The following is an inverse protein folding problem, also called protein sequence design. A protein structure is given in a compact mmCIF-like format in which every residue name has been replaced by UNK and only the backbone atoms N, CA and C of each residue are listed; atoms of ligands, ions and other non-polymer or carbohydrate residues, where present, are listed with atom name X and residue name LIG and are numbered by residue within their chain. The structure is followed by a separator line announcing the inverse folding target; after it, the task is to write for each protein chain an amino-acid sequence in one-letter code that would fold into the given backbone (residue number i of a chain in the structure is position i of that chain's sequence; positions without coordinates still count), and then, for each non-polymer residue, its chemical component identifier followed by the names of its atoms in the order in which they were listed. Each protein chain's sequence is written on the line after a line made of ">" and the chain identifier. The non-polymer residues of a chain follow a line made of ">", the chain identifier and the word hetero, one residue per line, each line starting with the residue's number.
data_IF_092633181640
#
_entry.id   IF_092633181640
#
_cell.length_a   1.000
_cell.length_b   1.000
_cell.length_c   1.000
_cell.angle_alpha   90.00
_cell.angle_beta   90.00
_cell.angle_gamma   90.00
#
_symmetry.space_group_name_H-M   'P 1'
#
loop_
_entity.id
_entity.type
_entity.pdbx_description
1 polymer ?
#
# COMPACT_ATOMS: atom_id res chain seq x y z
N UNK A 1 9.01 29.47 7.90
CA UNK A 1 8.68 28.35 9.24
C UNK A 1 8.02 26.98 8.92
N UNK A 2 7.69 27.06 7.71
CA UNK A 2 7.07 25.63 7.35
C UNK A 2 7.55 24.85 7.04
N UNK A 3 8.94 24.03 7.52
CA UNK A 3 9.81 22.95 7.44
C UNK A 3 9.89 21.90 8.53
N UNK A 4 9.33 22.34 9.70
CA UNK A 4 9.45 21.60 10.70
C UNK A 4 8.29 20.88 10.87
N UNK A 5 7.50 21.42 10.28
CA UNK A 5 6.26 20.39 10.29
C UNK A 5 6.13 19.06 9.77
N UNK A 6 7.03 18.53 8.81
CA UNK A 6 7.08 17.75 7.36
C UNK A 6 7.67 16.64 8.03
N UNK A 7 8.02 16.23 9.40
CA UNK A 7 8.80 15.04 10.10
C UNK A 7 7.82 13.79 9.82
N UNK A 8 6.82 14.01 9.76
CA UNK A 8 5.98 12.97 9.54
C UNK A 8 6.05 12.43 7.73
N UNK A 9 6.32 13.30 6.82
CA UNK A 9 6.54 13.32 5.67
C UNK A 9 7.82 12.66 5.32
N UNK A 10 9.21 13.13 6.40
CA UNK A 10 10.11 12.27 6.35
C UNK A 10 9.99 10.55 7.08
N UNK A 11 9.76 10.85 7.72
CA UNK A 11 9.07 9.22 8.68
C UNK A 11 8.93 8.67 7.66
N UNK A 12 7.94 9.09 6.45
CA UNK A 12 7.12 8.32 5.27
C UNK A 12 7.92 8.03 4.72
N UNK A 13 8.98 8.78 4.40
CA UNK A 13 9.92 8.20 3.11
C UNK A 13 10.93 7.42 3.57
N UNK A 14 11.37 7.59 4.88
CA UNK A 14 12.58 6.16 5.78
C UNK A 14 11.53 4.96 5.36
N UNK A 15 10.50 4.75 5.69
CA UNK A 15 9.72 3.61 5.65
C UNK A 15 9.52 3.17 3.95
N UNK A 16 9.67 4.25 3.42
CA UNK A 16 10.12 3.76 1.58
C UNK A 16 11.18 2.97 1.77
N UNK A 17 12.15 3.78 2.25
CA UNK A 17 13.85 3.64 1.92
C UNK A 17 13.82 1.82 2.83
N UNK A 18 13.57 1.83 3.63
CA UNK A 18 13.23 0.53 4.34
C UNK A 18 13.11 -0.96 3.85
N UNK A 19 12.24 -0.63 2.41
CA UNK A 19 12.10 -1.38 1.84
C UNK A 19 12.59 -1.34 0.33
N UNK A 20 12.91 -0.42 -0.15
CA UNK A 20 13.98 -0.05 -1.06
C UNK A 20 15.00 0.93 -0.86
N UNK A 21 16.09 1.20 -0.75
CA UNK A 21 17.08 1.92 -0.38
C UNK A 21 16.72 3.01 -0.96
N UNK A 22 17.45 3.60 -2.42
CA UNK A 22 16.82 4.27 -3.66
C UNK A 22 15.48 4.64 -4.18
N UNK A 23 14.16 4.08 -3.21
CA UNK A 23 12.86 4.56 -3.43
C UNK A 23 12.39 6.11 -3.09
N UNK A 24 13.24 6.60 -1.93
CA UNK A 24 13.37 8.07 -1.84
C UNK A 24 13.89 9.14 -2.23
N UNK A 25 15.23 8.42 -3.09
CA UNK A 25 16.27 9.33 -3.81
C UNK A 25 15.55 9.03 -5.59
N UNK A 26 15.23 8.09 -5.69
CA UNK A 26 14.68 7.96 -7.24
C UNK A 26 13.10 9.42 -6.65
N UNK A 27 12.53 9.05 -5.90
CA UNK A 27 11.29 9.96 -5.56
C UNK A 27 12.24 11.40 -6.26
N UNK A 28 12.95 11.82 -5.31
CA UNK A 28 13.45 13.54 -5.04
C UNK A 28 14.12 13.53 -6.45
N UNK A 29 14.65 12.54 -7.40
CA UNK A 29 14.92 12.70 -8.83
C UNK A 29 13.74 12.94 -9.60
N UNK A 30 12.96 12.00 -9.68
CA UNK A 30 11.68 12.40 -10.09
C UNK A 30 10.96 13.62 -9.85
N UNK A 31 10.79 14.09 -8.70
CA UNK A 31 10.33 15.59 -8.28
C UNK A 31 11.40 16.78 -8.76
N UNK A 32 12.27 16.16 -9.54
CA UNK A 32 12.92 17.67 -10.11
C UNK A 32 14.33 17.93 -9.20
N UNK A 33 14.19 17.30 -7.60
CA UNK A 33 15.08 17.98 -6.53
C UNK A 33 16.35 17.26 -6.72
N UNK A 34 16.66 16.37 -7.64
CA UNK A 34 17.94 15.66 -8.01
C UNK A 34 17.75 16.06 -9.42
N UNK A 35 19.20 16.66 -9.99
CA UNK A 35 18.81 17.53 -11.65
C UNK A 35 20.28 16.66 -12.48
N UNK A 36 21.03 16.61 -13.37
CA UNK A 36 21.73 16.59 -14.11
C UNK A 36 22.20 15.60 -14.05
N UNK A 37 23.48 14.27 -14.13
CA UNK A 37 23.77 13.57 -14.19
C UNK A 37 23.45 12.66 -12.32
N UNK A 38 23.44 13.01 -12.19
CA UNK A 38 23.17 12.47 -9.96
C UNK A 38 21.92 11.98 -10.52
N UNK A 39 20.54 13.05 -11.32
CA UNK A 39 19.52 12.09 -11.71
C UNK A 39 19.51 10.81 -12.01
N UNK A 40 20.18 10.91 -13.13
CA UNK A 40 20.32 9.70 -14.23
C UNK A 40 20.90 8.73 -13.09
N UNK A 41 22.13 8.62 -12.49
CA UNK A 41 22.52 7.68 -11.75
C UNK A 41 21.27 6.97 -10.68
N UNK A 42 21.03 7.94 -9.95
CA UNK A 42 19.63 7.56 -9.15
C UNK A 42 18.97 6.67 -9.99
N UNK A 43 18.29 7.19 -10.50
CA UNK A 43 17.30 6.26 -11.76
C UNK A 43 18.40 4.41 -11.58
N UNK A 44 19.44 4.76 -12.35
CA UNK A 44 19.89 3.43 -12.58
C UNK A 44 20.34 2.72 -11.23
N UNK A 45 20.75 3.45 -10.42
CA UNK A 45 20.85 2.57 -9.47
C UNK A 45 19.45 2.03 -8.71
N UNK A 46 18.64 2.83 -8.43
CA UNK A 46 17.34 2.14 -7.75
C UNK A 46 16.77 0.96 -8.53
N UNK A 47 16.52 1.04 -10.35
CA UNK A 47 16.57 -0.23 -11.35
C UNK A 47 17.31 -1.20 -10.66
N UNK A 48 18.72 -1.23 -10.47
CA UNK A 48 19.81 -2.18 -10.21
C UNK A 48 18.99 -2.67 -9.12
N UNK A 49 18.80 -2.10 -7.55
CA UNK A 49 18.74 -2.78 -6.71
C UNK A 49 17.12 -3.76 -6.64
N UNK A 50 16.07 -3.32 -7.91
CA UNK A 50 14.94 -3.88 -8.09
C UNK A 50 15.42 -5.03 -8.91
N UNK A 51 16.17 -4.84 -9.37
CA UNK A 51 16.68 -6.44 -10.14
C UNK A 51 17.41 -7.27 -9.41
N UNK A 52 18.27 -6.50 -8.61
CA UNK A 52 19.25 -7.14 -7.63
C UNK A 52 18.46 -8.26 -6.02
N UNK A 53 17.39 -7.15 -5.97
CA UNK A 53 16.74 -7.94 -5.10
C UNK A 53 15.81 -9.24 -4.82
N UNK A 54 15.93 -9.73 -6.58
CA UNK A 54 15.04 -11.40 -6.73
C UNK A 54 15.86 -11.75 -7.18
N UNK A 55 17.15 -11.58 -6.74
CA UNK A 55 17.93 -12.57 -7.21
C UNK A 55 18.62 -13.43 -6.46
N UNK A 56 18.68 -14.53 -6.11
CA UNK A 56 18.87 -15.71 -4.82
C UNK A 56 20.53 -15.10 -4.26
N UNK A 57 21.41 -14.53 -4.32
CA UNK A 57 22.60 -13.83 -3.79
C UNK A 57 22.22 -12.40 -3.10
N UNK A 58 21.30 -11.82 -3.00
CA UNK A 58 20.79 -10.55 -2.46
C UNK A 58 20.83 -10.89 -1.08
N UNK A 59 21.54 -10.19 -0.20
CA UNK A 59 21.97 -9.93 1.24
C UNK A 59 20.31 -9.96 1.86
N UNK A 60 21.05 -10.20 2.77
CA UNK A 60 19.56 -9.94 4.10
C UNK A 60 19.38 -8.89 4.28
N UNK A 61 18.07 -8.89 4.40
CA UNK A 61 17.37 -6.73 4.46
C UNK A 61 17.93 -6.63 5.54
N UNK A 62 17.74 -7.48 6.89
CA UNK A 62 18.66 -7.24 8.26
C UNK A 62 19.87 -7.33 9.15
N UNK A 63 20.52 -8.03 7.57
CA UNK A 63 22.37 -7.73 7.43
C UNK A 63 22.82 -6.27 7.60
N UNK A 64 23.68 -5.65 8.55
CA UNK A 64 24.21 -4.41 8.90
C UNK A 64 24.54 -3.39 8.11
N UNK A 65 25.34 -4.32 6.80
CA UNK A 65 25.42 -3.16 5.71
C UNK A 65 24.14 -2.71 4.65
N UNK A 66 23.40 -3.11 4.77
CA UNK A 66 21.72 -3.05 4.24
C UNK A 66 21.02 -2.45 5.10
N UNK A 67 21.10 -2.63 6.64
CA UNK A 67 20.00 -1.43 7.27
C UNK A 67 20.77 -0.11 7.14
N UNK A 68 22.49 -0.06 7.42
CA UNK A 68 22.83 1.30 7.37
C UNK A 68 22.71 2.22 6.21
N UNK A 69 22.88 1.24 5.02
CA UNK A 69 22.46 1.72 4.01
C UNK A 69 20.53 2.49 3.52
N UNK A 70 19.89 1.69 4.32
CA UNK A 70 18.90 2.14 4.31
C UNK A 70 18.75 3.52 5.64
N UNK A 71 19.17 3.13 6.76
CA UNK A 71 19.06 4.28 7.47
C UNK A 71 19.93 5.83 6.58
N UNK A 72 21.28 5.62 5.88
CA UNK A 72 21.68 6.61 5.55
C UNK A 72 20.82 7.18 4.21
N UNK A 73 20.29 6.25 3.59
CA UNK A 73 19.41 6.97 2.21
C UNK A 73 17.62 7.67 2.85
N UNK A 74 17.71 6.94 4.03
CA UNK A 74 16.28 7.69 5.01
C UNK A 74 16.62 9.37 5.42
N UNK A 75 17.73 9.12 6.28
CA UNK A 75 18.38 9.96 6.77
C UNK A 75 18.39 11.36 5.61
N UNK A 76 19.33 10.84 3.99
CA UNK A 76 19.23 11.70 3.31
C UNK A 76 18.16 12.07 2.79
N UNK A 77 16.64 11.28 2.48
CA UNK A 77 15.53 11.72 1.66
C UNK A 77 14.57 12.69 3.05
N UNK A 78 14.71 12.07 4.39
CA UNK A 78 14.03 12.79 5.24
C UNK A 78 14.13 14.19 5.44
N UNK A 79 15.98 14.51 5.25
CA UNK A 79 16.56 16.08 5.02
C UNK A 79 16.32 16.67 4.35
N UNK A 80 16.32 16.53 3.37
CA UNK A 80 15.31 16.82 1.85
C UNK A 80 13.82 17.04 2.43
N UNK A 81 13.04 16.58 2.96
CA UNK A 81 12.08 16.90 2.68
C UNK A 81 11.57 17.95 4.25
N UNK A 82 12.44 17.93 5.58
CA UNK A 82 12.38 18.01 6.68
C UNK A 82 13.29 18.85 7.39
N UNK A 83 14.81 19.30 6.78
CA UNK A 83 16.03 19.45 7.46
C UNK A 83 16.56 18.48 7.99
N UNK A 84 17.38 19.04 9.25
CA UNK A 84 17.99 18.09 10.32
C UNK A 84 16.46 16.96 11.26
N UNK A 85 15.57 17.27 11.97
CA UNK A 85 14.31 16.58 12.42
C UNK A 85 14.05 15.47 11.23
N UNK A 86 13.83 16.05 9.96
CA UNK A 86 13.90 15.13 8.81
C UNK A 86 14.56 13.94 8.70
N UNK A 87 16.01 14.59 8.95
CA UNK A 87 17.01 13.59 8.51
C UNK A 87 17.11 12.30 9.90
N UNK A 88 16.84 12.67 11.44
CA UNK A 88 16.26 11.69 12.30
C UNK A 88 15.38 11.07 12.03
N UNK A 89 13.92 11.22 11.92
CA UNK A 89 12.86 10.57 11.60
C UNK A 89 12.93 10.01 10.38
N UNK A 90 13.67 10.07 9.19
CA UNK A 90 13.86 9.34 8.32
C UNK A 90 14.85 8.19 8.34
N UNK A 91 16.00 8.55 9.22
CA UNK A 91 16.94 7.37 9.19
C UNK A 91 16.21 6.60 10.76
N UNK A 92 15.57 6.89 11.66
CA UNK A 92 15.13 5.92 12.26
C UNK A 92 13.57 5.16 11.52
N UNK A 93 13.38 5.53 11.13
CA UNK A 93 11.94 4.95 10.34
C UNK A 93 12.96 4.11 9.25
N UNK A 94 13.51 4.14 8.81
CA UNK A 94 14.37 3.27 7.86
C UNK A 94 14.71 2.26 8.31
N UNK A 95 15.31 2.44 9.84
CA UNK A 95 16.20 0.91 10.31
C UNK A 95 14.87 0.70 11.20
N UNK A 96 14.04 1.05 11.42
CA UNK A 96 12.74 0.43 12.43
C UNK A 96 12.10 -0.03 11.36
N UNK A 97 11.79 0.46 10.11
CA UNK A 97 10.95 -0.46 9.30
C UNK A 97 11.42 -1.70 8.67
N UNK A 98 13.32 -1.60 8.41
CA UNK A 98 13.43 -2.33 7.69
C UNK A 98 13.35 -3.87 8.53
N UNK A 99 13.33 -3.95 9.76
CA UNK A 99 12.86 -5.24 11.04
C UNK A 99 11.46 -5.33 10.91
N UNK A 100 10.36 -4.05 10.60
CA UNK A 100 9.05 -4.58 10.82
C UNK A 100 8.45 -4.69 9.34
N UNK A 101 9.25 -4.60 8.25
CA UNK A 101 9.13 -5.45 6.62
C UNK A 101 9.57 -6.97 6.59
N UNK A 102 10.52 -6.64 7.10
CA UNK A 102 11.10 -8.08 7.34
C UNK A 102 10.42 -9.25 7.74
N UNK A 103 9.65 -8.68 8.94
CA UNK A 103 8.74 -9.67 9.56
C UNK A 103 7.50 -9.73 8.88
N UNK A 104 6.89 -8.58 8.52
CA UNK A 104 5.65 -8.21 7.39
C UNK A 104 5.65 -9.39 6.64
N UNK A 105 6.48 -9.22 5.35
CA UNK A 105 6.71 -9.90 4.33
C UNK A 105 6.54 -11.63 4.26
N UNK A 106 7.74 -12.22 5.84
CA UNK A 106 7.10 -13.35 6.46
C UNK A 106 5.85 -13.60 6.87
N UNK A 107 5.30 -12.61 7.63
CA UNK A 107 3.80 -12.87 7.34
C UNK A 107 2.98 -12.82 6.63
N UNK A 108 3.37 -12.20 5.26
CA UNK A 108 2.57 -12.30 3.97
C UNK A 108 2.58 -13.86 3.34
N UNK A 109 4.17 -13.85 3.13
CA UNK A 109 4.13 -15.16 2.20
C UNK A 109 3.96 -16.42 3.03
N UNK A 110 3.89 -16.70 4.45
CA UNK A 110 3.25 -17.47 5.28
C UNK A 110 1.51 -17.28 4.96
N UNK A 111 1.15 -16.18 5.52
CA UNK A 111 -0.33 -16.41 5.19
C UNK A 111 -0.99 -16.39 3.88
N UNK A 112 0.06 -16.26 2.75
CA UNK A 112 -0.42 -16.00 1.56
C UNK A 112 0.16 -17.59 0.26
N UNK A 113 1.23 -17.65 0.84
CA UNK A 113 1.93 -19.05 -0.15
C UNK A 113 2.18 -18.41 -1.20
N UNK A 114 2.34 -17.18 -1.41
CA UNK A 114 3.14 -16.67 -2.84
C UNK A 114 4.97 -17.03 -2.72
N UNK A 115 5.07 -17.08 -3.79
CA UNK A 115 6.56 -17.14 -4.11
C UNK A 115 6.88 -15.58 -3.56
N UNK A 116 8.16 -15.58 -2.94
CA UNK A 116 8.86 -14.44 -1.95
C UNK A 116 8.69 -13.26 -3.31
N UNK A 117 9.76 -14.03 -4.66
CA UNK A 117 9.57 -12.34 -5.27
C UNK A 117 8.32 -11.93 -5.57
N UNK A 118 7.25 -12.47 -5.94
CA UNK A 118 5.82 -11.83 -6.09
C UNK A 118 5.56 -10.81 -4.59
N UNK A 119 5.82 -11.37 -3.46
CA UNK A 119 5.79 -10.49 -2.32
C UNK A 119 6.58 -9.40 -2.54
N UNK A 120 7.68 -9.62 -3.30
CA UNK A 120 8.50 -8.30 -3.11
C UNK A 120 8.10 -7.24 -4.22
N UNK A 121 7.87 -7.73 -5.41
CA UNK A 121 6.94 -6.34 -6.13
C UNK A 121 5.77 -5.86 -5.60
N UNK A 122 4.89 -6.36 -4.76
CA UNK A 122 4.00 -5.73 -3.84
C UNK A 122 4.85 -4.40 -2.80
N UNK A 123 6.02 -5.37 -2.48
CA UNK A 123 7.10 -3.81 -1.48
C UNK A 123 7.54 -2.80 -2.36
N UNK A 124 7.38 -3.17 -3.50
CA UNK A 124 8.10 -2.44 -4.76
C UNK A 124 7.22 -1.17 -4.90
N UNK A 125 6.00 -1.58 -5.12
CA UNK A 125 4.94 -0.77 -5.46
C UNK A 125 5.16 0.62 -4.12
N UNK A 126 4.58 -0.15 -3.01
CA UNK A 126 4.82 0.73 -1.45
C UNK A 126 5.37 1.35 -1.28
N UNK A 127 6.85 1.28 -1.04
CA UNK A 127 7.94 1.81 -1.49
C UNK A 127 8.13 3.00 -1.76
N UNK A 128 7.65 2.90 -3.51
CA UNK A 128 7.35 3.70 -4.26
C UNK A 128 6.30 4.91 -3.73
N UNK A 129 5.18 4.54 -3.83
CA UNK A 129 4.12 5.11 -3.63
C UNK A 129 4.66 5.79 -2.09
N UNK A 130 5.00 5.54 -0.58
CA UNK A 130 5.78 6.27 0.09
C UNK A 130 6.65 7.42 0.24
N UNK A 131 7.51 6.72 -0.89
CA UNK A 131 8.54 7.94 -1.34
C UNK A 131 7.59 9.31 -2.07
N UNK A 132 7.16 8.54 -3.01
CA UNK A 132 6.52 9.41 -3.67
C UNK A 132 5.42 10.71 -2.78
N UNK A 133 4.50 10.19 -2.25
CA UNK A 133 3.95 11.13 -1.01
C UNK A 133 4.69 12.03 -0.41
N UNK A 134 5.88 11.36 0.37
CA UNK A 134 6.63 11.88 1.20
C UNK A 134 7.56 13.14 0.63
N UNK A 135 8.14 12.76 -0.47
CA UNK A 135 8.73 13.65 -1.17
C UNK A 135 7.74 14.74 -2.04
N UNK A 136 6.58 14.96 -2.57
CA UNK A 136 6.39 15.84 -3.33
C UNK A 136 6.68 17.05 -3.03
N UNK A 137 6.78 18.27 -3.85
CA UNK A 137 6.85 19.30 -3.83
C UNK A 137 5.55 20.23 -3.35
N UNK A 138 6.31 21.13 -2.26
CA UNK A 138 5.66 22.15 -1.64
C UNK A 138 4.84 22.85 -2.78
N UNK A 139 3.37 22.76 -1.90
CA UNK A 139 2.69 23.54 -2.91
C UNK A 139 3.28 25.51 -2.94
N UNK A 140 3.20 25.77 -3.89
CA UNK A 140 3.72 27.03 -4.15
C UNK A 140 3.48 28.42 -3.25
N UNK A 141 4.04 28.74 -2.82
CA UNK A 141 3.74 29.84 -1.73
C UNK A 141 2.41 30.90 -2.81
N UNK A 142 1.70 30.84 -1.84
CA UNK A 142 0.57 31.72 -2.56
C UNK A 142 1.34 32.97 -2.48
N UNK A 143 1.53 33.89 -3.40
CA UNK A 143 2.19 35.62 -3.88
C UNK A 143 1.11 36.29 -3.44
N UNK A 144 1.22 36.78 -2.14
CA UNK A 144 0.25 37.75 -1.20
C UNK A 144 -0.29 38.80 -2.14
N UNK A 145 0.45 39.51 -3.41
CA UNK A 145 -0.33 40.21 -3.85
C UNK A 145 -0.01 40.30 -5.53
N UNK A 146 -0.55 39.05 -6.21
CA UNK A 146 -1.21 39.06 -7.13
C UNK A 146 -3.17 38.53 -7.06
N UNK A 147 -3.31 39.80 -7.50
CA UNK A 147 -5.07 40.16 -7.89
C UNK A 147 -5.78 38.53 -8.59
N UNK A 148 -4.90 37.81 -8.88
CA UNK A 148 -5.30 36.29 -9.39
C UNK A 148 -5.78 35.29 -8.31
N UNK A 149 -4.60 35.51 -7.21
CA UNK A 149 -4.66 34.82 -6.18
C UNK A 149 -5.79 34.30 -5.05
N UNK A 150 -6.84 36.09 -5.30
CA UNK A 150 -7.95 36.00 -4.67
C UNK A 150 -9.26 35.10 -5.66
N UNK A 151 -9.36 34.66 -6.94
CA UNK A 151 -10.07 33.85 -7.66
C UNK A 151 -9.78 32.63 -6.68
N UNK A 152 -10.61 32.15 -6.20
CA UNK A 152 -10.85 30.85 -5.63
C UNK A 152 -9.97 29.39 -6.55
N UNK A 153 -9.01 28.54 -6.07
CA UNK A 153 -8.73 27.81 -6.80
C UNK A 153 -9.78 27.35 -7.78
N UNK A 154 -9.50 27.22 -8.57
CA UNK A 154 -10.39 26.80 -9.91
C UNK A 154 -10.04 25.16 -9.63
N UNK A 155 -11.22 24.91 -9.05
CA UNK A 155 -10.83 23.50 -8.43
C UNK A 155 -11.28 22.08 -9.82
N UNK A 156 -9.99 22.09 -10.36
CA UNK A 156 -9.56 21.26 -11.53
C UNK A 156 -10.92 20.46 -11.43
N UNK A 157 -11.06 20.15 -12.20
CA UNK A 157 -12.77 19.18 -12.59
C UNK A 157 -12.14 18.02 -11.91
N UNK A 158 -13.12 17.23 -11.23
CA UNK A 158 -12.48 15.95 -10.87
C UNK A 158 -12.02 14.94 -11.96
N UNK A 159 -10.58 14.75 -12.04
CA UNK A 159 -10.50 13.79 -13.21
C UNK A 159 -10.60 12.41 -12.85
N UNK A 160 -11.94 11.60 -13.34
CA UNK A 160 -12.11 10.24 -13.23
C UNK A 160 -10.78 8.91 -13.11
N UNK A 161 -10.22 9.48 -14.68
CA UNK A 161 -8.97 8.59 -14.31
C UNK A 161 -7.95 8.99 -12.84
N UNK A 162 -7.53 9.98 -12.84
CA UNK A 162 -6.75 10.29 -11.14
C UNK A 162 -7.69 9.42 -10.05
N UNK A 163 -9.02 9.56 -9.87
CA UNK A 163 -10.21 9.31 -8.90
C UNK A 163 -9.65 7.55 -9.15
N UNK A 164 -9.61 6.99 -10.14
CA UNK A 164 -9.59 5.37 -10.22
C UNK A 164 -8.27 5.26 -10.02
N UNK A 165 -7.06 5.78 -10.52
CA UNK A 165 -5.45 5.49 -9.64
C UNK A 165 -5.41 5.72 -8.32
N UNK A 166 -6.22 6.98 -8.13
CA UNK A 166 -6.09 6.81 -6.32
C UNK A 166 -6.81 5.80 -5.65
N UNK A 167 -7.42 5.49 -6.15
CA UNK A 167 -8.79 4.19 -5.28
C UNK A 167 -8.00 2.83 -5.98
N UNK A 168 -7.65 2.24 -7.02
CA UNK A 168 -7.02 0.99 -6.86
C UNK A 168 -5.34 1.14 -6.28
N UNK A 169 -4.79 2.04 -5.72
CA UNK A 169 -3.72 2.12 -4.63
C UNK A 169 -3.86 2.18 -3.48
N UNK A 170 -5.43 3.22 -3.22
CA UNK A 170 -5.47 2.98 -1.54
C UNK A 170 -6.28 1.00 -1.53
N UNK A 171 -6.69 0.49 -2.42
CA UNK A 171 -7.23 -0.64 -2.49
C UNK A 171 -6.28 -1.90 -1.90
N UNK A 172 -5.29 -1.44 -2.99
CA UNK A 172 -3.82 -1.95 -2.52
C UNK A 172 -3.10 -1.94 -1.28
N UNK A 173 -2.98 -0.64 -0.78
CA UNK A 173 -2.70 -0.68 0.40
C UNK A 173 -3.23 -1.35 1.80
N UNK A 174 -5.29 -1.12 1.34
CA UNK A 174 -5.80 -1.88 2.27
C UNK A 174 -5.73 -3.25 2.23
N UNK A 175 -5.70 -3.82 0.97
CA UNK A 175 -5.42 -5.29 1.01
C UNK A 175 -3.77 -5.77 1.62
N UNK A 176 -3.25 -4.75 1.77
CA UNK A 176 -1.81 -5.59 2.07
C UNK A 176 -2.13 -5.77 3.94
N UNK A 177 -2.80 -4.61 4.14
CA UNK A 177 -2.93 -4.15 5.22
C UNK A 177 -3.65 -5.34 6.28
N UNK A 178 -4.80 -5.72 5.58
CA UNK A 178 -5.65 -6.93 5.77
C UNK A 178 -5.28 -8.17 5.55
N UNK A 179 -4.09 -8.49 4.36
CA UNK A 179 -3.47 -9.51 4.31
C UNK A 179 -2.44 -9.58 5.61
N UNK A 180 -1.51 -8.19 6.19
CA UNK A 180 -0.81 -8.52 7.24
C UNK A 180 -1.29 -8.97 8.63
N UNK A 181 -2.63 -7.77 8.96
CA UNK A 181 -3.79 -8.98 10.00
C UNK A 181 -3.62 -10.28 9.99
N UNK A 182 -4.83 -10.68 9.02
CA UNK A 182 -4.57 -12.14 8.29
C UNK A 182 -3.06 -13.09 8.97
N UNK A 183 -2.68 -13.01 8.16
CA UNK A 183 -1.07 -13.42 8.79
C UNK A 183 -0.78 -13.55 10.25
N UNK A 184 -1.14 -12.19 10.47
CA UNK A 184 -0.87 -12.47 12.41
C UNK A 184 -1.68 -13.26 12.75
N UNK A 185 -3.35 -13.47 12.44
CA UNK A 185 -4.07 -14.23 13.19
C UNK A 185 -3.64 -15.79 12.74
N UNK A 186 -3.25 -16.22 11.57
CA UNK A 186 -2.98 -17.56 11.24
C UNK A 186 -1.86 -18.30 11.74
N UNK A 187 -0.72 -17.18 12.69
CA UNK A 187 0.48 -17.47 13.35
C UNK A 187 -0.24 -17.78 14.79
N UNK A 188 -1.16 -16.91 15.10
CA UNK A 188 -1.03 -16.97 16.71
C UNK A 188 -2.52 -18.20 17.34
N UNK A 189 -3.33 -18.50 15.90
CA UNK A 189 -3.96 -19.41 16.30
C UNK A 189 -4.23 -20.66 15.99
N UNK A 190 -3.24 -20.90 14.70
CA UNK A 190 -3.31 -21.84 13.65
C UNK A 190 -4.74 -22.06 13.05
N UNK A 191 -5.22 -20.93 12.77
CA UNK A 191 -5.88 -21.30 11.46
C UNK A 191 -6.27 -21.30 10.22
N UNK A 192 -6.74 -22.15 9.82
CA UNK A 192 -6.53 -22.10 8.15
C UNK A 192 -6.60 -20.88 7.45
N UNK A 193 -6.02 -20.36 6.31
CA UNK A 193 -6.63 -19.22 5.34
C UNK A 193 -7.77 -19.85 4.41
N UNK A 194 -8.52 -19.01 4.73
CA UNK A 194 -9.96 -19.13 3.65
C UNK A 194 -9.58 -19.69 2.18
N UNK A 195 -10.50 -20.58 1.67
CA UNK A 195 -10.53 -20.89 0.09
C UNK A 195 -11.33 -19.89 -0.18
N UNK A 196 -12.15 -19.30 -0.19
CA UNK A 196 -13.28 -18.67 -1.04
C UNK A 196 -12.69 -18.10 -2.00
N UNK A 197 -11.63 -17.12 -2.05
CA UNK A 197 -11.13 -16.32 -3.55
C UNK A 197 -10.84 -17.36 -4.43
N UNK A 198 -9.96 -18.76 -4.00
CA UNK A 198 -9.96 -19.99 -4.93
C UNK A 198 -11.25 -20.89 -5.44
N UNK A 199 -11.89 -20.47 -4.10
CA UNK A 199 -13.83 -21.03 -5.02
C UNK A 199 -13.98 -19.87 -6.26
N UNK A 200 -14.52 -18.59 -6.10
CA UNK A 200 -14.48 -17.84 -7.49
C UNK A 200 -14.13 -18.15 -8.46
N UNK A 201 -12.51 -18.55 -8.62
CA UNK A 201 -12.16 -19.20 -9.87
C UNK A 201 -12.35 -20.43 -10.43
N UNK A 202 -12.48 -21.27 -9.51
CA UNK A 202 -13.00 -22.47 -9.68
C UNK A 202 -14.66 -22.81 -10.02
N UNK A 203 -15.74 -21.95 -9.99
CA UNK A 203 -16.93 -21.70 -10.51
C UNK A 203 -16.71 -20.97 -11.74
N UNK A 204 -15.98 -19.66 -12.06
CA UNK A 204 -16.03 -18.98 -13.38
C UNK A 204 -15.28 -20.31 -14.31
N UNK A 205 -14.37 -21.13 -13.70
CA UNK A 205 -13.72 -21.89 -14.70
C UNK A 205 -14.42 -23.14 -15.53
N UNK A 206 -15.57 -23.36 -14.22
CA UNK A 206 -16.59 -24.49 -14.32
C UNK A 206 -17.57 -23.77 -15.34
N UNK A 207 -17.97 -22.83 -15.15
CA UNK A 207 -19.37 -22.43 -15.86
C UNK A 207 -18.43 -22.03 -17.28
N UNK A 208 -17.23 -21.40 -17.59
CA UNK A 208 -16.78 -21.15 -18.85
C UNK A 208 -16.33 -22.56 -19.13
N UNK A 209 -16.52 -24.14 -19.54
CA UNK A 209 -16.23 -25.33 -19.40
C UNK A 209 -15.32 -25.55 -19.65
N UNK A 210 -14.02 -25.05 -18.72
CA UNK A 210 -12.82 -25.16 -18.71
C UNK A 210 -12.55 -26.27 -17.46
N UNK A 211 -13.23 -27.01 -17.27
CA UNK A 211 -13.05 -28.28 -15.86
C UNK A 211 -12.70 -26.98 -14.50
N UNK A 212 -12.06 -28.16 -13.30
CA UNK A 212 -11.47 -27.82 -12.16
C UNK A 212 -10.49 -26.53 -12.12
N UNK A 213 -10.35 -25.81 -11.27
CA UNK A 213 -9.22 -25.87 -10.20
C UNK A 213 -8.55 -26.24 -10.31
N UNK A 214 -6.80 -26.97 -10.59
CA UNK A 214 -6.23 -27.43 -9.96
C UNK A 214 -5.74 -27.66 -9.04
N UNK A 215 -5.80 -28.84 -8.05
CA UNK A 215 -5.50 -28.54 -6.70
C UNK A 215 -4.32 -27.51 -5.98
N UNK A 216 -2.82 -28.22 -7.04
CA UNK A 216 -1.57 -27.49 -7.31
C UNK A 216 -1.39 -25.27 -7.60
N UNK A 217 -2.83 -24.96 -7.87
CA UNK A 217 -2.92 -23.85 -8.43
C UNK A 217 -3.64 -23.27 -7.68
N UNK A 218 -4.46 -23.91 -6.82
CA UNK A 218 -5.31 -23.27 -5.91
C UNK A 218 -5.03 -21.93 -4.65
N UNK A 219 -3.85 -21.85 -4.19
CA UNK A 219 -2.81 -21.06 -3.34
C UNK A 219 -2.87 -19.88 -4.24
N UNK A 220 -2.26 -20.40 -5.62
CA UNK A 220 -1.99 -19.09 -6.61
C UNK A 220 -3.25 -18.31 -6.59
N UNK A 221 -4.22 -18.65 -7.47
CA UNK A 221 -5.77 -18.17 -7.77
C UNK A 221 -5.97 -17.60 -6.29
N UNK A 222 -5.93 -18.32 -5.05
CA UNK A 222 -6.72 -17.85 -4.16
C UNK A 222 -5.93 -16.34 -3.79
N UNK A 223 -4.49 -16.05 -3.99
CA UNK A 223 -3.73 -15.11 -3.80
C UNK A 223 -4.17 -13.62 -5.30
N UNK A 224 -4.38 -14.34 -6.51
CA UNK A 224 -4.65 -13.81 -6.89
C UNK A 224 -6.23 -13.13 -7.37
N UNK A 225 -6.74 -13.66 -7.17
CA UNK A 225 -8.19 -13.66 -7.00
C UNK A 225 -8.31 -12.55 -5.48
N UNK A 226 -7.94 -12.57 -4.29
CA UNK A 226 -7.73 -11.63 -3.07
C UNK A 226 -7.26 -10.54 -3.39
N UNK A 227 -6.02 -10.29 -3.91
CA UNK A 227 -5.43 -9.00 -4.31
C UNK A 227 -6.39 -8.55 -5.49
N UNK A 228 -6.68 -9.01 -6.77
CA UNK A 228 -7.34 -8.53 -7.21
C UNK A 228 -8.95 -8.04 -6.72
N UNK A 229 -9.74 -8.66 -5.91
CA UNK A 229 -11.05 -8.06 -5.30
C UNK A 229 -10.43 -7.62 -4.64
N UNK A 230 -9.32 -6.87 -3.72
CA UNK A 230 -9.61 -5.95 -2.69
C UNK A 230 -8.84 -4.85 -3.33
N UNK A 231 -7.93 -4.44 -4.34
CA UNK A 231 -7.59 -3.78 -5.63
C UNK A 231 -8.61 -2.69 -6.02
N UNK A 232 -9.51 -4.00 -6.73
CA UNK A 232 -10.52 -3.06 -7.79
C UNK A 232 -11.42 -2.71 -6.91
N UNK A 233 -12.08 -3.20 -5.42
CA UNK A 233 -12.81 -2.32 -4.42
C UNK A 233 -12.50 -0.88 -3.79
N UNK A 234 -11.21 -0.78 -4.16
CA UNK A 234 -10.49 0.10 -3.77
C UNK A 234 -10.98 1.53 -4.87
N UNK A 235 -11.31 0.94 -5.92
CA UNK A 235 -11.63 1.94 -7.01
C UNK A 235 -12.89 2.91 -7.16
N UNK A 236 -13.93 2.45 -6.67
CA UNK A 236 -15.53 2.87 -6.37
C UNK A 236 -14.69 3.68 -5.27
N UNK A 237 -14.03 3.23 -4.13
CA UNK A 237 -14.03 4.30 -3.32
C UNK A 237 -12.92 5.35 -3.11
N UNK A 238 -12.23 5.12 -4.67
CA UNK A 238 -11.24 6.71 -4.47
C UNK A 238 -12.19 7.75 -5.17
N UNK A 239 -13.14 7.15 -6.50
CA UNK A 239 -14.07 8.08 -7.20
C UNK A 239 -15.09 8.89 -5.97
N UNK A 240 -15.73 8.14 -5.01
CA UNK A 240 -15.97 8.28 -4.35
C UNK A 240 -15.79 9.63 -2.95
N UNK A 241 -14.54 8.86 -3.08
CA UNK A 241 -14.08 9.62 -1.42
C UNK A 241 -13.37 11.22 -2.75
N UNK A 242 -12.82 11.43 -3.81
CA UNK A 242 -12.69 12.17 -4.56
C UNK A 242 -13.73 12.97 -4.53
N UNK A 243 -14.97 13.06 -4.39
CA UNK A 243 -16.21 14.08 -4.71
C UNK A 243 -17.08 13.96 -3.43
N UNK A 244 -16.74 13.44 -2.29
CA UNK A 244 -17.03 13.74 -0.79
C UNK A 244 -16.13 14.56 -0.04
N UNK A 245 -16.55 15.35 0.89
CA UNK A 245 -15.87 16.43 1.76
C UNK A 245 -15.87 15.25 3.53
N UNK A 246 -16.42 14.00 2.95
CA UNK A 246 -16.26 13.54 4.49
C UNK A 246 -14.75 13.09 4.33
N UNK A 247 -14.14 12.72 5.82
CA UNK A 247 -12.61 12.54 6.49
C UNK A 247 -12.64 10.99 6.17
N UNK A 248 -11.06 10.61 5.05
CA UNK A 248 -10.73 9.50 4.89
C UNK A 248 -10.86 8.58 6.32
N UNK A 249 -10.17 9.02 7.36
CA UNK A 249 -10.50 8.60 8.60
C UNK A 249 -11.50 7.74 9.14
N UNK A 250 -12.90 8.54 8.66
CA UNK A 250 -14.29 8.09 8.74
C UNK A 250 -14.76 6.87 7.96
N UNK A 251 -14.29 7.52 6.48
CA UNK A 251 -15.48 6.83 4.62
C UNK A 251 -14.69 5.90 5.00
N UNK A 252 -13.04 5.54 5.26
CA UNK A 252 -12.07 4.09 5.18
C UNK A 252 -12.81 2.94 5.80
N UNK A 253 -13.05 3.57 7.06
CA UNK A 253 -13.25 2.21 7.90
C UNK A 253 -14.82 1.98 7.69
N UNK A 254 -15.93 2.76 7.11
CA UNK A 254 -17.31 3.05 7.18
C UNK A 254 -16.94 1.98 5.72
N UNK A 255 -16.05 2.15 4.26
CA UNK A 255 -15.84 1.33 3.46
C UNK A 255 -15.70 -0.11 3.41
N UNK A 256 -14.88 -0.09 4.46
CA UNK A 256 -14.20 -1.28 5.03
C UNK A 256 -15.67 -2.75 5.26
N UNK A 257 -16.14 -2.16 6.26
CA UNK A 257 -17.43 -2.80 6.84
C UNK A 257 -18.38 -2.44 5.45
N UNK A 258 -18.69 -2.25 4.66
CA UNK A 258 -19.53 -1.79 3.21
C UNK A 258 -19.03 -3.06 2.72
N UNK A 259 -17.54 -3.18 2.30
CA UNK A 259 -17.26 -4.23 1.00
C UNK A 259 -17.97 -5.63 2.62
N UNK A 260 -17.12 -5.50 3.72
CA UNK A 260 -17.68 -7.01 4.15
C UNK A 260 -18.93 -7.32 4.29
N UNK A 261 -19.80 -6.24 4.09
CA UNK A 261 -21.38 -6.39 3.92
C UNK A 261 -21.77 -6.75 2.53
N UNK A 262 -21.41 -6.13 1.37
CA UNK A 262 -21.77 -7.33 0.12
C UNK A 262 -21.41 -8.36 0.23
N UNK A 263 -19.85 -8.41 0.83
CA UNK A 263 -19.36 -10.21 0.49
C UNK A 263 -20.44 -10.86 1.05
N UNK A 264 -20.74 -10.45 2.46
CA UNK A 264 -22.08 -11.55 3.49
C UNK A 264 -23.16 -11.90 2.28
N UNK A 265 -23.78 -10.81 1.58
CA UNK A 265 -24.54 -10.98 0.32
C UNK A 265 -24.37 -11.88 -0.92
N UNK A 266 -22.97 -11.53 -1.74
CA UNK A 266 -22.92 -12.32 -2.83
C UNK A 266 -22.17 -13.34 -2.49
N UNK A 267 -21.56 -13.80 -1.94
CA UNK A 267 -20.97 -14.62 -1.29
C UNK A 267 -21.97 -15.95 -1.12
N UNK A 268 -22.69 -16.00 -0.54
CA UNK A 268 -23.87 -17.10 -0.61
C UNK A 268 -24.40 -16.80 -1.66
N UNK A 269 -25.35 -15.73 -2.60
CA UNK A 269 -25.76 -15.71 -3.55
C UNK A 269 -25.26 -16.59 -4.99
N UNK A 270 -23.69 -16.59 -4.96
CA UNK A 270 -22.85 -17.26 -5.83
C UNK A 270 -22.24 -18.63 -4.78
N UNK A 271 -22.66 -19.39 -4.02
CA UNK A 271 -22.71 -20.33 -3.60
C UNK A 271 -21.29 -20.69 -3.31
N UNK A 272 -20.39 -19.73 -2.38
CA UNK A 272 -19.51 -19.57 -2.65
C UNK A 272 -19.07 -19.89 -0.44
N UNK A 273 -19.81 -19.46 0.20
CA UNK A 273 -19.81 -19.06 1.54
C UNK A 273 -21.35 -19.64 2.11
N UNK A 274 -21.48 -20.35 3.51
CA UNK A 274 -22.91 -20.39 4.05
C UNK A 274 -23.09 -19.00 4.05
N UNK A 275 -24.77 -18.94 4.49
CA UNK A 275 -25.90 -17.46 4.78
C UNK A 275 -25.48 -17.21 6.41
N UNK A 276 -25.26 -15.76 6.34
CA UNK A 276 -24.25 -15.41 7.91
C UNK A 276 -25.28 -15.95 8.69
N UNK A 277 -26.05 -16.16 8.91
CA UNK A 277 -27.17 -16.80 10.35
C UNK A 277 -27.08 -18.02 10.98
N UNK A 278 -25.55 -19.11 9.49
CA UNK A 278 -25.29 -20.23 9.84
C UNK A 278 -23.65 -20.23 9.93
N UNK A 279 -23.27 -19.04 10.37
CA UNK A 279 -22.03 -18.90 10.33
C UNK A 279 -21.89 -18.77 12.14
N UNK A 280 -20.60 -18.67 12.36
CA UNK A 280 -19.94 -18.66 13.71
C UNK A 280 -19.94 -17.41 13.68
N UNK A 281 -20.60 -16.74 15.13
CA UNK A 281 -20.09 -15.22 15.37
C UNK A 281 -18.69 -14.71 15.62
N UNK A 282 -17.71 -15.87 16.10
CA UNK A 282 -16.35 -15.69 15.72
C UNK A 282 -15.47 -15.41 14.34
N UNK A 283 -16.27 -15.82 12.86
CA UNK A 283 -16.14 -16.28 11.82
C UNK A 283 -16.05 -14.67 11.69
N UNK A 284 -17.37 -14.14 11.77
CA UNK A 284 -18.38 -12.70 11.47
C UNK A 284 -17.29 -11.49 11.75
N UNK A 285 -17.38 -12.16 13.20
CA UNK A 285 -16.37 -11.10 13.60
C UNK A 285 -14.51 -11.05 13.41
N UNK A 286 -14.25 -12.18 13.06
CA UNK A 286 -12.95 -11.84 12.74
C UNK A 286 -12.84 -11.33 11.03
N UNK A 287 -14.26 -11.70 10.09
CA UNK A 287 -13.86 -10.71 9.04
C UNK A 287 -14.36 -9.97 8.84
N UNK A 288 -15.36 -9.12 9.29
CA UNK A 288 -15.31 -7.20 9.88
C UNK A 288 -14.25 -6.64 10.76
N UNK A 289 -13.51 -7.67 11.51
CA UNK A 289 -12.34 -6.89 11.55
C UNK A 289 -11.18 -6.95 10.54
N UNK A 290 -11.17 -8.00 9.77
CA UNK A 290 -9.86 -7.71 8.86
C UNK A 290 -10.46 -6.74 7.42
N UNK A 291 -11.81 -6.55 7.36
CA UNK A 291 -12.06 -5.38 6.51
C UNK A 291 -12.08 -4.40 6.78
N UNK A 292 -12.65 -4.23 8.57
CA UNK A 292 -12.33 -2.74 8.92
C UNK A 292 -10.80 -2.43 8.64
N UNK A 293 -9.56 -3.26 9.29
CA UNK A 293 -8.07 -3.01 8.78
C UNK A 293 -7.65 -2.48 7.36
N UNK A 294 -8.73 -3.38 6.35
CA UNK A 294 -8.93 -2.72 5.38
C UNK A 294 -9.06 -1.76 4.80
N UNK A 295 -10.40 -1.43 5.19
CA UNK A 295 -10.68 -0.07 5.47
C UNK A 295 -10.07 1.12 5.64
N UNK A 296 -9.41 1.07 6.75
CA UNK A 296 -8.25 1.81 7.45
C UNK A 296 -7.15 1.91 6.53
N UNK A 297 -6.43 0.72 6.26
CA UNK A 297 -5.60 1.33 5.32
C UNK A 297 -5.79 2.11 4.12
N UNK A 298 -6.99 1.51 3.60
CA UNK A 298 -7.11 2.75 1.82
C UNK A 298 -7.91 4.09 2.72
N UNK A 299 -8.42 4.35 3.74
CA UNK A 299 -8.53 5.57 4.28
C UNK A 299 -7.42 6.18 4.19
N UNK A 300 -6.21 5.62 5.29
CA UNK A 300 -4.89 5.99 5.25
C UNK A 300 -4.25 6.59 3.98
N UNK A 301 -4.28 5.41 2.76
CA UNK A 301 -3.67 6.03 2.09
C UNK A 301 -4.42 7.03 0.71
N UNK A 302 -6.15 7.37 0.96
CA UNK A 302 -6.45 8.51 0.08
C UNK A 302 -5.69 9.45 1.13
N UNK A 303 -6.01 10.00 2.31
CA UNK A 303 -5.91 11.02 3.50
C UNK A 303 -4.24 11.15 2.82
N UNK A 304 -3.00 10.33 2.44
CA UNK A 304 -2.02 10.66 2.31
C UNK A 304 -1.60 11.67 1.11
N UNK A 305 -2.54 10.36 0.02
CA UNK A 305 -2.69 11.15 -1.53
C UNK A 305 -3.47 12.49 -1.62
N UNK A 306 -4.15 12.63 -0.65
CA UNK A 306 -5.25 14.29 -0.73
C UNK A 306 -4.40 15.54 0.02
N UNK A 307 -3.51 15.05 0.93
CA UNK A 307 -2.52 15.98 1.17
C UNK A 307 -1.40 16.24 0.83
N UNK A 308 -1.03 15.40 -0.58
CA UNK A 308 -0.27 15.63 -1.61
C UNK A 308 -0.82 16.20 -2.07
N UNK A 309 -1.86 16.83 -2.66
CA UNK A 309 -2.08 17.79 -3.63
C UNK A 309 -1.74 19.43 -2.61
#
# INVERSE_FOLDING_TARGET
>A
MSNELRWPDAALAGLGSSMRTFAGPAMLAAHGRITGKPRIATFVVAAGELAMDKSPKAPDRTDLPAVVGRGLAGAYTGREVAAAPGAAAGALSAVAGSYAWWRARRLVVAATGLPDPVVGVGEDLLAMGFAAIATRPDPEPERADDPAAHAEPESQPPSLLRDIGVGAFAGFVGTVAMTIAQGAQYVLTDAQPSSSPASVVDTIKRKAGRGRLQRKHRPVANQAMHWLYGTSWGIPYGVVAGRTKIAPEVSGPIFGLLVWGAALAHEPALGLADVPWKRSLQSLGSEAFFHLVYGIGAGAAVRALRNAR
#
